data_IF_683157914366
#
_entry.id   IF_683157914366
#
_cell.length_a   1.000
_cell.length_b   1.000
_cell.length_c   1.000
_cell.angle_alpha   90.00
_cell.angle_beta   90.00
_cell.angle_gamma   90.00
#
_symmetry.space_group_name_H-M   'P 1'
#
loop_
_entity.id
_entity.type
_entity.pdbx_description
1 polymer ?
#
# COMPACT_ATOMS: atom_id res chain seq x y z
N UNK A 1 13.76 -39.26 9.50
CA UNK A 1 12.56 -38.90 10.14
C UNK A 1 12.09 -37.71 9.74
N UNK A 2 11.39 -37.09 9.28
CA UNK A 2 10.65 -35.85 9.17
C UNK A 2 9.99 -35.38 10.05
N UNK A 3 10.50 -34.13 10.82
CA UNK A 3 10.07 -33.88 12.48
C UNK A 3 8.08 -33.44 11.97
N UNK A 4 6.92 -33.34 12.56
CA UNK A 4 6.38 -33.03 12.57
C UNK A 4 5.85 -31.76 13.18
N UNK A 5 4.55 -30.68 12.75
CA UNK A 5 4.67 -29.28 12.49
C UNK A 5 4.61 -28.92 13.80
N UNK A 6 3.69 -29.98 15.06
CA UNK A 6 3.47 -29.41 16.23
C UNK A 6 4.77 -29.19 16.84
N UNK A 7 5.82 -30.41 16.60
CA UNK A 7 7.68 -30.62 17.28
C UNK A 7 8.29 -28.76 17.12
N UNK A 8 8.11 -28.67 15.93
CA UNK A 8 8.80 -27.81 15.33
C UNK A 8 7.69 -26.47 16.45
N UNK A 9 7.00 -26.22 16.44
CA UNK A 9 6.20 -25.04 16.96
C UNK A 9 6.33 -25.03 18.65
N UNK A 10 6.42 -26.45 18.92
CA UNK A 10 6.87 -26.57 20.80
C UNK A 10 8.11 -26.26 20.81
N UNK A 11 8.83 -25.98 20.18
CA UNK A 11 10.33 -25.90 20.30
C UNK A 11 10.87 -24.24 19.65
N UNK A 12 9.86 -23.68 18.94
CA UNK A 12 10.21 -22.22 18.38
C UNK A 12 9.02 -21.53 18.13
N UNK A 13 8.27 -21.23 19.05
CA UNK A 13 6.85 -20.68 19.25
C UNK A 13 7.17 -19.75 17.74
N UNK A 14 6.24 -19.33 17.75
CA UNK A 14 5.76 -18.21 16.61
C UNK A 14 5.42 -16.85 17.61
N UNK A 15 5.86 -16.05 17.37
CA UNK A 15 5.68 -14.83 18.10
C UNK A 15 4.23 -14.10 16.74
N UNK A 16 3.20 -14.12 17.33
CA UNK A 16 2.34 -14.24 16.54
C UNK A 16 1.94 -12.66 16.60
N UNK A 17 2.46 -11.40 17.40
CA UNK A 17 2.93 -9.77 17.37
C UNK A 17 3.65 -9.85 15.89
N UNK A 18 5.38 -10.19 15.70
CA UNK A 18 5.79 -10.30 15.08
C UNK A 18 5.19 -10.74 13.77
N UNK A 19 4.54 -11.90 13.83
CA UNK A 19 4.47 -12.13 12.63
C UNK A 19 3.28 -11.15 11.85
N UNK A 20 2.29 -10.99 12.91
CA UNK A 20 0.84 -9.70 11.99
C UNK A 20 1.81 -8.83 11.82
N UNK A 21 2.73 -7.68 12.97
CA UNK A 21 3.61 -6.84 12.35
C UNK A 21 4.32 -7.23 10.54
N UNK A 22 5.12 -8.04 10.79
CA UNK A 22 5.33 -8.99 9.37
C UNK A 22 4.57 -8.84 7.94
N UNK A 23 3.28 -9.52 8.73
CA UNK A 23 2.46 -9.73 7.58
C UNK A 23 1.41 -8.28 6.82
N UNK A 24 1.49 -7.63 8.25
CA UNK A 24 0.87 -6.02 7.89
C UNK A 24 2.35 -5.26 6.57
N UNK A 25 3.54 -5.56 6.97
CA UNK A 25 4.29 -4.58 5.86
C UNK A 25 4.18 -5.45 4.44
N UNK A 26 4.57 -6.67 4.78
CA UNK A 26 4.33 -7.34 3.60
C UNK A 26 3.23 -6.91 2.59
N UNK A 27 1.64 -7.00 2.81
CA UNK A 27 0.41 -6.41 2.58
C UNK A 27 0.52 -4.89 2.38
N UNK A 28 1.42 -4.64 2.97
CA UNK A 28 1.70 -2.36 2.37
C UNK A 28 2.70 -2.43 1.31
N UNK A 29 3.64 -3.33 1.28
CA UNK A 29 4.49 -3.99 0.47
C UNK A 29 3.95 -4.16 -1.69
N UNK A 30 3.02 -5.42 -0.77
CA UNK A 30 2.15 -5.76 -1.88
C UNK A 30 1.63 -4.76 -2.50
N UNK A 31 0.59 -4.11 -1.72
CA UNK A 31 -0.70 -3.36 -2.24
C UNK A 31 0.25 -1.95 -2.77
N UNK A 32 1.17 -1.91 -2.69
CA UNK A 32 2.21 -0.40 -3.32
C UNK A 32 3.17 -1.04 -4.39
N UNK A 33 3.93 -2.04 -4.64
CA UNK A 33 4.00 -2.62 -5.97
C UNK A 33 2.77 -2.61 -7.20
N UNK A 34 1.26 -2.58 -6.39
CA UNK A 34 0.58 -3.11 -7.55
C UNK A 34 0.42 -1.50 -8.06
N UNK A 35 0.64 -0.62 -7.16
CA UNK A 35 0.24 0.93 -7.95
C UNK A 35 1.28 1.25 -9.47
N UNK A 36 2.23 1.01 -9.11
CA UNK A 36 3.59 0.65 -9.94
C UNK A 36 3.08 -0.17 -11.46
N UNK A 37 2.67 -1.55 -10.71
CA UNK A 37 2.40 -2.24 -12.16
C UNK A 37 1.09 -1.49 -12.54
N UNK A 38 -0.15 -1.11 -11.89
CA UNK A 38 -0.72 -0.29 -12.49
C UNK A 38 -0.56 0.68 -13.50
N UNK A 39 0.30 1.08 -13.12
CA UNK A 39 0.87 2.33 -14.05
C UNK A 39 1.15 1.73 -15.07
N UNK A 40 2.33 1.11 -15.32
CA UNK A 40 3.19 0.40 -16.64
C UNK A 40 2.18 -0.09 -17.38
N UNK A 41 1.20 -0.97 -16.74
CA UNK A 41 0.05 -1.40 -17.70
C UNK A 41 -0.91 -0.26 -18.58
N UNK A 42 -0.67 0.77 -17.72
CA UNK A 42 -1.30 1.71 -18.97
C UNK A 42 -0.07 2.42 -19.65
N UNK A 43 0.94 1.83 -19.30
CA UNK A 43 2.02 2.45 -20.10
C UNK A 43 2.74 4.09 -19.80
N UNK A 44 2.41 4.39 -18.58
CA UNK A 44 2.42 5.96 -18.58
C UNK A 44 4.17 5.77 -17.88
N UNK A 45 4.74 6.15 -18.09
CA UNK A 45 5.93 6.57 -16.60
C UNK A 45 5.83 7.69 -15.82
N UNK A 46 6.41 7.49 -14.62
CA UNK A 46 6.61 8.40 -13.61
C UNK A 46 6.47 9.79 -13.64
N UNK A 47 7.44 10.57 -14.95
CA UNK A 47 7.80 11.27 -15.15
C UNK A 47 6.38 12.15 -15.81
N UNK A 48 5.93 11.33 -16.96
CA UNK A 48 4.55 11.71 -17.43
C UNK A 48 3.95 11.90 -16.64
N UNK A 49 2.99 11.31 -15.62
CA UNK A 49 2.33 11.08 -14.82
C UNK A 49 2.39 12.33 -13.30
N UNK A 50 3.70 12.52 -13.52
CA UNK A 50 4.10 13.49 -12.40
C UNK A 50 3.37 14.73 -13.27
N UNK A 51 3.72 15.00 -14.70
CA UNK A 51 3.30 16.23 -15.61
C UNK A 51 1.76 16.37 -15.10
N UNK A 52 1.15 15.26 -16.08
CA UNK A 52 -0.32 15.50 -15.31
C UNK A 52 -0.61 15.55 -14.03
N UNK A 53 -0.34 15.57 -13.40
CA UNK A 53 -0.49 15.58 -11.45
C UNK A 53 -0.12 17.07 -11.33
N UNK A 54 1.32 17.77 -11.78
CA UNK A 54 1.48 18.60 -11.44
C UNK A 54 2.44 19.06 -10.48
N UNK A 55 3.21 17.31 -9.94
CA UNK A 55 4.44 17.13 -8.63
C UNK A 55 5.74 16.88 -9.30
N UNK A 56 6.33 16.62 -8.30
CA UNK A 56 7.36 15.82 -8.48
C UNK A 56 7.55 14.39 -9.02
N UNK A 57 8.32 14.13 -9.67
CA UNK A 57 8.49 12.58 -10.24
C UNK A 57 8.96 12.04 -8.78
N UNK A 58 9.38 12.60 -8.08
CA UNK A 58 9.90 11.82 -6.60
C UNK A 58 8.98 11.74 -5.56
N UNK A 59 8.19 12.55 -6.34
CA UNK A 59 6.62 12.80 -5.05
C UNK A 59 5.91 11.07 -5.47
N UNK A 60 5.96 11.15 -6.85
CA UNK A 60 5.05 9.64 -7.58
C UNK A 60 5.71 8.56 -7.21
N UNK A 61 7.25 8.34 -7.42
CA UNK A 61 7.93 7.79 -6.65
C UNK A 61 7.68 7.14 -5.25
N UNK A 62 7.57 8.36 -4.42
CA UNK A 62 7.30 7.96 -2.58
C UNK A 62 6.01 6.74 -2.55
N UNK A 63 5.17 7.86 -3.19
CA UNK A 63 3.52 7.05 -3.46
C UNK A 63 3.72 5.94 -4.28
N UNK A 64 4.44 4.87 -5.06
CA UNK A 64 4.85 3.87 -5.38
C UNK A 64 5.79 2.97 -4.66
N UNK A 65 6.20 3.66 -3.68
CA UNK A 65 7.12 2.63 -2.59
C UNK A 65 6.21 2.93 -1.58
N UNK A 66 5.37 3.23 -1.03
CA UNK A 66 4.21 3.27 0.45
C UNK A 66 4.83 4.40 1.46
N UNK A 67 5.55 5.27 0.85
CA UNK A 67 5.66 6.36 2.10
C UNK A 67 4.33 7.48 1.96
N UNK A 68 3.57 6.99 2.37
CA UNK A 68 2.32 7.67 2.12
C UNK A 68 1.87 8.75 3.33
N UNK A 69 2.66 8.76 4.15
CA UNK A 69 2.89 9.18 5.54
C UNK A 69 3.07 10.91 5.58
N UNK A 70 3.76 11.14 4.42
CA UNK A 70 3.72 12.57 4.09
C UNK A 70 3.39 13.00 3.03
N UNK A 71 2.33 12.12 2.31
CA UNK A 71 1.64 12.75 0.81
C UNK A 71 0.25 12.99 1.23
N UNK A 72 0.20 14.25 0.83
CA UNK A 72 -1.05 14.51 1.23
C UNK A 72 -2.18 14.19 0.08
N UNK A 73 -3.47 13.74 0.84
CA UNK A 73 -4.50 12.97 0.38
C UNK A 73 -5.18 13.29 -1.03
N UNK A 74 -5.05 14.45 -1.28
CA UNK A 74 -5.57 15.13 -2.23
C UNK A 74 -4.45 14.86 -3.80
N UNK A 75 -3.15 14.41 -3.22
CA UNK A 75 -1.89 13.81 -4.24
C UNK A 75 -2.43 12.51 -4.97
N UNK A 76 -3.01 12.01 -4.27
CA UNK A 76 -3.18 10.26 -4.17
C UNK A 76 -4.47 10.06 -4.67
N UNK A 77 -5.38 10.79 -4.31
CA UNK A 77 -6.81 11.03 -5.05
C UNK A 77 -6.58 11.35 -6.86
N UNK A 78 -5.57 12.68 -7.06
CA UNK A 78 -5.50 12.89 -8.20
C UNK A 78 -4.73 11.42 -9.48
N UNK A 79 -3.80 10.88 -8.53
CA UNK A 79 -2.80 9.77 -8.90
C UNK A 79 -3.65 8.68 -9.01
N UNK A 80 -4.51 8.21 -8.32
CA UNK A 80 -5.68 7.09 -8.72
C UNK A 80 -6.27 7.48 -9.82
N UNK A 81 -7.23 8.58 -9.52
CA UNK A 81 -8.22 9.10 -10.59
C UNK A 81 -7.33 8.81 -11.91
N UNK A 82 -5.87 9.59 -12.16
CA UNK A 82 -5.12 9.64 -13.47
C UNK A 82 -4.95 8.09 -14.20
N UNK A 83 -4.84 7.16 -13.03
CA UNK A 83 -5.21 5.70 -13.61
C UNK A 83 -6.22 5.08 -13.63
N UNK A 84 -7.45 5.96 -13.53
CA UNK A 84 -8.87 5.84 -13.93
C UNK A 84 -9.85 4.87 -12.68
N UNK A 85 -8.83 4.70 -11.64
CA UNK A 85 -9.42 4.12 -10.31
C UNK A 85 -10.83 5.51 -9.59
N UNK A 86 -10.78 4.77 -8.26
CA UNK A 86 -11.53 6.05 -7.18
C UNK A 86 -10.63 5.47 -5.97
N UNK A 87 -10.11 6.65 -5.32
CA UNK A 87 -9.62 6.42 -3.89
C UNK A 87 -11.26 6.36 -2.89
N UNK A 88 -11.22 5.46 -2.16
CA UNK A 88 -11.55 5.35 -0.53
C UNK A 88 -10.12 5.15 -0.07
N UNK A 89 -10.87 6.12 1.34
CA UNK A 89 -9.95 6.57 2.72
C UNK A 89 -10.82 5.67 3.55
N UNK A 90 -10.77 4.89 4.43
CA UNK A 90 -11.13 4.21 5.40
C UNK A 90 -10.53 4.61 6.83
N UNK A 91 -10.81 4.49 8.04
CA UNK A 91 -10.78 4.84 9.29
C UNK A 91 -11.24 3.71 10.21
N UNK A 92 -10.70 2.91 10.94
CA UNK A 92 -10.90 2.06 12.16
C UNK A 92 -11.10 2.55 13.38
N UNK A 93 -12.15 2.23 13.79
CA UNK A 93 -11.94 2.54 15.13
C UNK A 93 -12.69 1.04 15.90
N UNK A 94 -12.09 0.56 16.70
CA UNK A 94 -12.32 -0.75 17.21
C UNK A 94 -12.13 -1.54 16.41
N UNK A 95 -13.84 -2.33 15.71
CA UNK A 95 -14.29 -2.99 14.92
C UNK A 95 -15.20 -2.13 14.37
N UNK A 96 -15.10 -0.86 14.11
CA UNK A 96 -16.15 -0.21 13.64
C UNK A 96 -15.29 0.75 12.36
N UNK A 97 -15.67 0.77 11.07
CA UNK A 97 -14.70 1.11 9.78
C UNK A 97 -16.00 1.98 9.17
N UNK A 98 -15.10 3.41 9.36
CA UNK A 98 -15.53 4.64 8.36
C UNK A 98 -15.01 5.00 7.13
N UNK A 99 -15.79 5.10 6.16
CA UNK A 99 -15.24 5.74 4.92
C UNK A 99 -15.48 7.13 4.73
N UNK A 100 -14.39 7.91 4.72
CA UNK A 100 -14.19 9.23 4.42
C UNK A 100 -14.29 9.54 3.62
N UNK A 101 -15.38 10.45 3.14
CA UNK A 101 -15.17 11.15 1.92
C UNK A 101 -14.84 12.56 2.03
N UNK A 102 -13.76 12.78 0.87
CA UNK A 102 -13.75 14.36 0.66
C UNK A 102 -14.78 14.69 -0.06
N UNK A 103 -15.07 16.47 0.12
CA UNK A 103 -15.32 17.27 -0.57
C UNK A 103 -14.80 17.84 -2.15
#
# INVERSE_FOLDING_TARGET
MSRTREEQLKRRPVDETRVSVIAGELRQAVRTARLKEIRSAHAITQTALAQQLHVSQNRVSRIERGDIDRTQVETLRRYIEALGGELTIEATFGTERYILTGK
#
